data_IF_834240200991
#
_entry.id   IF_834240200991
#
_cell.length_a   1.000
_cell.length_b   1.000
_cell.length_c   1.000
_cell.angle_alpha   90.00
_cell.angle_beta   90.00
_cell.angle_gamma   90.00
#
_symmetry.space_group_name_H-M   'P 1'
#
loop_
_entity.id
_entity.type
_entity.pdbx_description
1 polymer ?
#
# COMPACT_ATOMS: atom_id res chain seq x y z
N UNK A 1 40.45 -39.05 22.80
CA UNK A 1 39.29 -39.16 23.51
C UNK A 1 38.51 -37.99 22.83
N UNK A 2 37.95 -38.41 21.54
CA UNK A 2 37.00 -36.93 20.93
C UNK A 2 35.51 -36.56 21.38
N UNK A 3 35.03 -35.49 21.75
CA UNK A 3 33.26 -35.45 22.31
C UNK A 3 32.51 -35.69 21.12
N UNK A 4 32.34 -36.94 21.31
CA UNK A 4 31.38 -37.76 20.49
C UNK A 4 30.23 -37.18 20.57
N UNK A 5 29.27 -36.54 20.10
CA UNK A 5 28.00 -35.93 20.43
C UNK A 5 26.73 -36.47 19.41
N UNK A 6 25.71 -37.17 19.88
CA UNK A 6 24.79 -37.91 19.48
C UNK A 6 23.55 -37.26 19.36
N UNK A 7 23.41 -36.54 18.11
CA UNK A 7 22.33 -35.53 17.60
C UNK A 7 20.94 -36.53 17.17
N UNK A 8 19.80 -37.04 17.94
CA UNK A 8 18.58 -37.30 17.87
C UNK A 8 17.56 -36.91 17.06
N UNK A 9 17.28 -37.41 15.23
CA UNK A 9 16.56 -36.61 14.47
C UNK A 9 15.34 -37.99 14.47
N UNK A 10 14.40 -37.40 13.99
CA UNK A 10 13.43 -37.66 12.95
C UNK A 10 14.06 -38.63 11.78
N UNK A 11 14.76 -38.22 11.13
CA UNK A 11 15.20 -38.56 9.88
C UNK A 11 16.49 -39.05 9.93
N UNK A 12 17.17 -39.37 10.86
CA UNK A 12 17.77 -40.19 11.00
C UNK A 12 19.13 -39.96 12.32
N UNK A 13 19.57 -40.50 12.86
CA UNK A 13 20.78 -39.96 14.21
C UNK A 13 21.51 -39.23 13.10
N UNK A 14 22.35 -38.53 13.85
CA UNK A 14 23.55 -37.78 13.36
C UNK A 14 24.86 -37.56 14.56
N UNK A 15 25.81 -37.74 13.89
CA UNK A 15 27.11 -38.13 15.24
C UNK A 15 27.69 -36.80 14.78
N UNK A 16 28.12 -35.92 15.75
CA UNK A 16 29.22 -34.57 15.55
C UNK A 16 30.56 -34.80 16.36
N UNK A 17 31.90 -35.25 15.59
CA UNK A 17 32.84 -35.70 16.35
C UNK A 17 34.06 -34.13 15.97
N UNK A 18 35.03 -33.56 16.66
CA UNK A 18 35.58 -32.54 16.47
C UNK A 18 35.07 -31.77 15.33
N UNK A 19 34.11 -31.11 15.61
CA UNK A 19 32.88 -30.19 14.18
C UNK A 19 32.97 -30.97 12.72
N UNK A 20 33.25 -32.31 13.21
CA UNK A 20 32.69 -33.22 11.59
C UNK A 20 31.31 -33.55 12.11
N UNK A 21 30.36 -33.72 10.71
CA UNK A 21 28.82 -34.43 11.11
C UNK A 21 28.78 -35.49 10.32
N UNK A 22 28.53 -36.40 10.67
CA UNK A 22 28.28 -37.63 10.31
C UNK A 22 26.50 -38.26 10.28
N UNK A 23 25.96 -38.83 9.18
CA UNK A 23 24.85 -39.23 9.53
C UNK A 23 24.97 -40.90 9.29
N UNK A 24 23.75 -41.86 10.25
CA UNK A 24 23.85 -42.67 10.11
C UNK A 24 23.01 -43.69 9.46
N UNK A 25 23.91 -44.35 9.26
CA UNK A 25 23.47 -45.25 7.70
C UNK A 25 22.75 -46.54 8.67
N UNK A 26 21.37 -46.79 8.30
CA UNK A 26 20.37 -48.31 9.01
C UNK A 26 20.42 -49.17 7.88
N UNK A 27 21.73 -49.91 7.70
CA UNK A 27 22.07 -51.07 6.73
C UNK A 27 23.30 -52.11 7.50
N UNK A 28 23.45 -53.17 6.91
CA UNK A 28 24.49 -54.68 7.17
C UNK A 28 25.39 -53.76 6.94
N UNK A 29 26.69 -54.21 7.40
CA UNK A 29 28.36 -53.99 7.10
C UNK A 29 28.45 -54.23 6.27
N UNK A 30 28.75 -53.39 5.18
CA UNK A 30 29.98 -54.34 3.88
C UNK A 30 31.64 -53.26 3.79
N UNK A 31 32.32 -54.36 2.98
CA UNK A 31 33.26 -54.11 2.62
C UNK A 31 33.27 -52.74 1.94
N UNK A 32 34.23 -51.62 2.66
CA UNK A 32 34.22 -50.25 1.93
C UNK A 32 33.26 -49.60 2.46
N UNK A 33 32.59 -49.94 3.46
CA UNK A 33 31.59 -49.06 4.22
C UNK A 33 32.80 -48.18 5.17
N UNK A 34 31.90 -47.00 5.24
CA UNK A 34 32.43 -46.22 6.49
C UNK A 34 31.89 -45.94 7.66
N UNK A 35 33.19 -46.14 9.03
CA UNK A 35 32.41 -46.52 9.93
C UNK A 35 32.88 -45.57 11.46
N UNK A 36 31.81 -44.89 12.19
CA UNK A 36 32.66 -44.28 13.31
C UNK A 36 32.49 -44.88 14.41
N UNK A 37 33.23 -44.68 15.24
CA UNK A 37 33.58 -45.89 16.37
C UNK A 37 32.52 -44.53 17.66
N UNK A 38 31.80 -45.82 18.42
CA UNK A 38 31.08 -44.84 19.55
C UNK A 38 31.22 -45.35 20.50
N UNK A 39 31.58 -46.71 20.83
CA UNK A 39 31.49 -47.72 21.94
C UNK A 39 33.08 -48.24 22.14
N UNK A 40 34.22 -47.89 21.80
CA UNK A 40 35.51 -48.59 21.72
C UNK A 40 35.84 -49.46 23.28
N UNK A 41 36.42 -51.10 23.30
CA UNK A 41 36.05 -51.55 24.07
C UNK A 41 37.28 -50.93 24.62
N UNK A 42 37.41 -50.64 26.10
CA UNK A 42 38.41 -50.22 26.93
C UNK A 42 40.07 -50.87 26.98
N UNK A 43 39.93 -51.94 26.34
CA UNK A 43 40.89 -52.85 26.37
C UNK A 43 41.61 -52.94 25.01
N UNK A 44 40.87 -52.24 24.02
CA UNK A 44 41.29 -53.05 22.48
C UNK A 44 42.66 -51.63 22.16
N UNK A 45 43.61 -52.38 21.53
CA UNK A 45 44.76 -51.41 21.27
C UNK A 45 44.34 -50.78 20.07
N UNK A 46 44.92 -49.46 19.69
CA UNK A 46 44.70 -48.74 18.38
C UNK A 46 43.60 -47.96 17.70
N UNK A 47 42.87 -47.93 18.62
CA UNK A 47 41.47 -47.53 18.26
C UNK A 47 40.78 -46.94 19.15
N UNK A 48 40.03 -45.45 19.38
CA UNK A 48 39.33 -44.95 20.51
C UNK A 48 37.85 -43.85 19.96
N UNK A 49 37.01 -43.80 20.87
CA UNK A 49 35.65 -43.33 20.05
C UNK A 49 36.25 -41.88 19.39
N UNK A 50 35.72 -41.86 18.56
CA UNK A 50 35.61 -40.69 17.46
C UNK A 50 35.75 -41.08 16.40
N UNK A 51 36.65 -42.35 16.49
CA UNK A 51 37.55 -42.46 15.01
C UNK A 51 36.88 -43.20 13.99
N UNK A 52 36.99 -42.79 12.76
CA UNK A 52 36.37 -43.15 11.51
C UNK A 52 37.48 -44.00 10.75
N UNK A 53 36.70 -45.15 10.12
CA UNK A 53 37.74 -45.55 9.50
C UNK A 53 37.06 -46.68 8.55
N UNK A 54 37.50 -47.14 7.25
CA UNK A 54 36.81 -47.78 6.37
C UNK A 54 37.29 -49.56 6.22
N UNK A 55 35.62 -49.73 6.35
CA UNK A 55 35.71 -51.54 6.57
C UNK A 55 36.80 -52.10 5.69
N UNK A 56 37.32 -52.93 5.83
CA UNK A 56 38.77 -53.86 4.88
C UNK A 56 38.24 -55.44 4.44
N UNK A 57 37.24 -55.69 5.63
CA UNK A 57 37.04 -57.24 5.60
C UNK A 57 35.50 -57.69 6.28
N UNK A 58 34.56 -58.41 6.01
CA UNK A 58 33.79 -58.50 6.89
C UNK A 58 34.13 -59.87 8.09
N UNK A 59 34.23 -60.36 8.81
CA UNK A 59 34.74 -61.35 9.99
C UNK A 59 33.71 -61.78 10.13
N UNK A 60 33.18 -63.39 9.77
CA UNK A 60 31.75 -64.25 10.40
C UNK A 60 32.34 -65.58 10.58
N UNK A 61 31.37 -66.34 11.53
CA UNK A 61 31.19 -67.60 11.84
C UNK A 61 30.47 -68.40 11.04
N UNK A 62 29.33 -67.57 10.68
CA UNK A 62 28.24 -67.67 9.74
C UNK A 62 28.36 -67.01 8.64
N UNK A 63 28.28 -67.29 7.57
CA UNK A 63 28.30 -66.31 6.47
C UNK A 63 26.73 -66.04 6.35
N UNK A 64 25.50 -66.29 6.82
CA UNK A 64 24.62 -64.89 7.00
C UNK A 64 24.25 -64.06 8.40
N UNK A 65 25.48 -63.93 9.18
CA UNK A 65 25.34 -62.88 10.80
C UNK A 65 26.99 -62.78 10.68
N UNK A 66 26.67 -61.52 10.66
CA UNK A 66 28.41 -60.57 11.20
C UNK A 66 28.66 -60.72 12.30
N UNK A 67 29.55 -61.01 12.72
CA UNK A 67 30.45 -61.16 13.97
C UNK A 67 31.47 -60.20 14.09
N UNK A 68 31.99 -59.49 13.36
CA UNK A 68 32.96 -59.03 13.57
C UNK A 68 33.50 -57.95 12.24
N UNK A 69 33.79 -56.59 12.19
CA UNK A 69 34.57 -56.25 11.23
C UNK A 69 35.86 -55.74 11.13
N UNK A 70 36.59 -56.33 9.91
CA UNK A 70 37.90 -55.39 10.14
C UNK A 70 38.36 -54.22 9.42
N UNK A 71 39.37 -53.94 9.72
CA UNK A 71 39.62 -52.42 9.56
C UNK A 71 41.07 -52.31 9.72
N UNK A 72 41.67 -50.92 8.89
CA UNK A 72 43.30 -50.68 9.75
C UNK A 72 43.19 -49.55 10.33
N UNK A 73 44.03 -49.68 11.17
CA UNK A 73 44.12 -48.99 12.13
C UNK A 73 45.14 -47.66 11.86
N UNK A 74 45.01 -46.40 12.96
CA UNK A 74 46.23 -45.45 13.02
C UNK A 74 47.42 -45.59 13.08
N UNK A 75 48.01 -46.98 13.55
CA UNK A 75 49.66 -47.55 13.10
C UNK A 75 50.11 -48.13 11.75
N UNK A 76 48.31 -48.40 10.97
CA UNK A 76 48.74 -49.02 10.14
C UNK A 76 48.20 -50.80 10.06
N UNK A 77 48.16 -51.24 11.66
CA UNK A 77 47.89 -52.72 11.89
C UNK A 77 46.06 -53.41 11.36
N UNK A 78 45.90 -54.54 11.21
CA UNK A 78 44.90 -54.98 11.15
C UNK A 78 44.08 -55.39 12.28
N UNK A 79 43.00 -54.61 12.56
CA UNK A 79 42.15 -54.94 13.71
C UNK A 79 40.72 -54.95 13.54
N UNK A 80 40.09 -55.38 14.56
CA UNK A 80 38.66 -55.54 14.57
C UNK A 80 37.58 -55.29 15.32
N UNK A 81 36.59 -54.75 14.92
CA UNK A 81 35.32 -54.37 15.75
C UNK A 81 34.16 -55.41 15.82
N UNK A 82 33.61 -55.18 16.97
CA UNK A 82 31.79 -55.65 17.18
C UNK A 82 30.91 -55.15 16.53
N UNK A 83 30.13 -55.51 16.21
CA UNK A 83 28.97 -54.85 15.92
C UNK A 83 28.01 -54.07 16.67
N UNK A 84 28.75 -53.81 18.21
CA UNK A 84 27.71 -52.66 19.23
C UNK A 84 29.01 -51.63 19.19
N UNK A 85 30.84 -51.86 18.38
CA UNK A 85 31.56 -50.82 18.70
C UNK A 85 31.23 -49.82 17.50
N UNK A 86 30.59 -49.97 16.61
CA UNK A 86 30.23 -48.68 16.14
C UNK A 86 29.43 -48.66 15.34
N UNK A 87 29.16 -47.86 14.72
CA UNK A 87 27.84 -47.29 13.27
C UNK A 87 28.17 -47.04 11.93
N UNK A 88 27.74 -47.34 11.17
CA UNK A 88 27.77 -47.06 9.45
C UNK A 88 27.36 -45.48 9.82
N UNK A 89 28.53 -45.02 8.93
CA UNK A 89 28.09 -42.99 8.23
C UNK A 89 28.48 -43.07 7.16
N UNK A 90 27.88 -41.55 7.01
CA UNK A 90 27.98 -41.22 5.57
C UNK A 90 28.73 -39.88 6.49
N UNK A 91 29.94 -39.60 5.95
CA UNK A 91 30.10 -37.86 6.16
C UNK A 91 29.14 -36.82 5.42
N UNK A 92 28.43 -35.79 6.36
CA UNK A 92 27.69 -34.85 5.53
C UNK A 92 28.65 -33.47 5.63
N UNK A 93 28.85 -33.85 3.93
CA UNK A 93 29.97 -32.53 3.67
C UNK A 93 28.98 -31.02 4.39
N UNK A 94 29.80 -30.95 5.29
CA UNK A 94 29.45 -29.42 5.67
C UNK A 94 29.58 -28.54 4.23
N UNK A 95 28.69 -27.79 3.83
CA UNK A 95 28.61 -27.00 2.95
C UNK A 95 29.25 -26.45 3.55
N UNK A 96 30.59 -25.54 2.60
CA UNK A 96 31.44 -24.96 3.17
C UNK A 96 30.62 -23.57 3.51
N UNK A 97 30.50 -23.16 4.77
CA UNK A 97 29.83 -21.93 4.74
C UNK A 97 30.46 -20.97 3.89
N UNK A 98 29.10 -20.23 2.47
CA UNK A 98 29.20 -19.36 1.90
C UNK A 98 29.99 -18.46 2.68
N UNK A 99 30.89 -17.81 2.50
CA UNK A 99 31.65 -16.50 3.82
C UNK A 99 30.48 -15.93 4.17
N UNK A 100 29.94 -15.84 5.22
CA UNK A 100 28.79 -15.18 6.15
C UNK A 100 29.44 -13.85 5.53
N UNK A 101 28.94 -12.50 5.54
CA UNK A 101 29.38 -11.49 5.46
C UNK A 101 29.82 -11.08 6.74
N UNK A 102 30.66 -10.65 6.98
CA UNK A 102 31.63 -10.42 8.34
C UNK A 102 30.58 -9.74 9.32
N UNK A 103 30.14 -10.14 10.45
CA UNK A 103 29.48 -9.21 11.53
C UNK A 103 29.64 -7.68 11.39
N UNK A 104 30.64 -7.18 11.73
CA UNK A 104 30.72 -6.08 10.85
C UNK A 104 30.36 -5.53 9.84
N UNK A 105 30.09 -5.71 8.68
CA UNK A 105 29.19 -5.56 7.31
C UNK A 105 28.38 -5.36 7.61
N UNK A 106 27.47 -5.92 8.09
CA UNK A 106 26.17 -6.63 8.25
C UNK A 106 25.60 -5.80 9.55
N UNK A 107 26.53 -4.82 10.45
CA UNK A 107 26.13 -4.36 11.59
C UNK A 107 25.83 -2.81 10.75
N UNK A 108 27.22 -2.69 9.78
CA UNK A 108 26.97 -1.16 9.43
C UNK A 108 25.92 -0.83 7.92
N UNK A 109 25.57 -1.98 7.30
CA UNK A 109 24.10 -2.21 6.40
C UNK A 109 23.11 -1.65 7.39
N UNK A 110 22.84 -2.43 8.60
CA UNK A 110 22.01 -1.80 9.32
C UNK A 110 21.89 -0.52 9.82
N UNK A 111 23.31 0.10 10.80
CA UNK A 111 23.37 1.12 11.10
C UNK A 111 22.90 2.34 9.61
N UNK A 112 23.29 2.00 8.55
CA UNK A 112 22.88 2.55 7.52
C UNK A 112 21.39 2.69 6.88
N UNK A 113 20.51 1.62 7.09
CA UNK A 113 19.62 1.50 6.97
C UNK A 113 18.77 1.96 7.77
N UNK A 114 19.07 2.31 9.20
CA UNK A 114 18.50 2.77 10.33
C UNK A 114 18.63 4.34 9.87
N UNK A 115 19.66 5.10 9.98
CA UNK A 115 20.25 6.27 9.64
C UNK A 115 18.70 6.99 8.99
N UNK A 116 18.72 6.10 7.07
CA UNK A 116 17.83 6.39 6.52
C UNK A 116 16.47 6.47 6.86
N UNK A 117 16.47 5.74 7.63
CA UNK A 117 14.96 5.48 7.81
C UNK A 117 14.96 6.56 9.19
N UNK A 118 15.41 7.01 9.47
CA UNK A 118 14.89 7.98 10.75
C UNK A 118 14.91 9.51 9.79
N UNK A 119 16.01 9.60 8.80
CA UNK A 119 15.53 10.69 7.65
C UNK A 119 14.29 11.24 7.50
N UNK A 120 14.13 9.44 6.87
CA UNK A 120 12.86 10.14 5.90
C UNK A 120 11.73 9.71 6.72
N UNK A 121 11.83 9.51 8.05
CA UNK A 121 10.68 9.61 9.15
C UNK A 121 10.28 11.28 9.36
N UNK A 122 11.55 12.15 9.89
CA UNK A 122 11.50 13.34 9.82
C UNK A 122 11.14 13.96 8.61
N UNK A 123 11.47 13.60 7.62
CA UNK A 123 11.12 14.29 6.46
C UNK A 123 9.26 14.34 6.13
N UNK A 124 9.04 13.06 6.29
CA UNK A 124 7.68 12.47 6.14
C UNK A 124 6.87 13.20 7.63
N UNK A 125 7.39 13.53 8.60
CA UNK A 125 6.52 14.28 9.27
C UNK A 125 6.72 16.17 8.95
N UNK A 126 7.56 16.51 8.49
CA UNK A 126 7.81 17.54 8.42
C UNK A 126 6.60 17.99 6.68
N UNK A 127 6.85 16.84 5.84
CA UNK A 127 5.52 17.23 4.77
C UNK A 127 4.14 16.99 5.65
N UNK A 128 3.65 15.97 6.40
CA UNK A 128 2.62 15.94 6.67
C UNK A 128 2.57 17.41 7.49
N UNK A 129 2.88 18.00 8.36
CA UNK A 129 2.72 19.12 8.81
C UNK A 129 2.10 20.21 8.20
N UNK A 130 3.26 20.51 6.48
CA UNK A 130 2.94 21.72 5.15
C UNK A 130 2.08 21.26 4.85
N UNK A 131 1.36 20.05 4.97
CA UNK A 131 0.08 19.56 4.04
C UNK A 131 -1.72 19.97 4.56
N UNK A 132 -1.35 19.83 6.38
CA UNK A 132 -1.94 20.11 6.97
C UNK A 132 -2.54 21.89 7.13
N UNK A 133 -1.39 22.59 7.57
CA UNK A 133 -1.47 23.69 7.54
C UNK A 133 -2.43 24.20 6.20
N UNK A 134 -1.98 23.46 4.40
CA UNK A 134 -2.51 23.97 3.53
C UNK A 134 -3.71 23.70 3.35
N UNK A 135 -4.10 22.40 3.55
CA UNK A 135 -5.62 22.09 3.83
C UNK A 135 -6.34 22.90 4.45
N UNK A 136 -5.69 23.01 6.00
CA UNK A 136 -6.56 23.97 6.90
C UNK A 136 -6.56 25.41 6.50
N UNK A 137 -5.92 25.92 5.28
CA UNK A 137 -5.75 27.69 4.56
C UNK A 137 -6.49 27.47 3.65
N UNK A 138 -6.70 26.11 2.77
CA UNK A 138 -7.41 25.99 1.36
C UNK A 138 -9.31 25.75 2.03
N UNK A 139 -9.33 24.92 3.04
CA UNK A 139 -10.79 25.23 4.34
C UNK A 139 -11.02 26.27 4.55
N UNK A 140 -10.24 26.99 5.09
CA UNK A 140 -10.67 29.01 5.02
C UNK A 140 -10.97 29.60 3.68
N UNK A 141 -10.21 29.51 2.67
CA UNK A 141 -10.45 30.22 1.75
C UNK A 141 -11.72 29.72 1.17
N UNK A 142 -12.14 27.90 1.12
CA UNK A 142 -13.68 27.48 0.49
C UNK A 142 -14.56 28.03 1.72
N UNK A 143 -14.29 28.17 3.07
CA UNK A 143 -15.44 28.82 3.92
C UNK A 143 -16.24 30.18 3.22
N UNK A 144 -14.70 31.03 3.74
CA UNK A 144 -15.09 32.49 2.50
C UNK A 144 -15.52 32.30 1.18
N UNK A 145 -15.92 31.51 0.30
CA UNK A 145 -16.07 31.57 -1.03
C UNK A 145 -17.33 31.34 -0.66
N UNK A 146 -17.66 30.32 0.56
CA UNK A 146 -19.85 30.05 0.40
C UNK A 146 -20.19 31.15 1.57
N UNK A 147 -19.55 31.91 2.11
CA UNK A 147 -20.18 33.38 2.80
C UNK A 147 -20.54 34.27 1.06
N UNK A 148 -19.52 34.47 0.90
CA UNK A 148 -19.55 35.15 -1.12
C UNK A 148 -20.67 34.91 -1.75
N UNK A 149 -20.61 33.21 -1.96
CA UNK A 149 -22.16 32.79 -2.51
C UNK A 149 -23.32 33.21 -1.66
N UNK A 150 -23.22 33.04 -0.89
CA UNK A 150 -24.81 33.44 0.19
C UNK A 150 -24.60 34.91 0.31
N UNK A 151 -24.27 35.81 0.19
CA UNK A 151 -24.47 37.04 0.29
C UNK A 151 -24.63 37.42 -0.97
N UNK A 152 -24.23 37.22 -2.12
CA UNK A 152 -24.57 37.08 -3.52
C UNK A 152 -26.08 36.17 -4.03
N UNK A 153 -26.55 35.32 -3.37
CA UNK A 153 -27.96 34.78 -3.23
C UNK A 153 -28.87 35.68 -2.74
N UNK A 154 -28.31 36.44 -0.87
CA UNK A 154 -29.36 37.40 -0.53
C UNK A 154 -29.60 38.81 -1.77
N UNK A 155 -28.47 39.10 -2.32
CA UNK A 155 -28.98 40.34 -3.04
C UNK A 155 -29.67 40.04 -4.09
N UNK A 156 -29.07 39.18 -4.94
CA UNK A 156 -29.85 38.67 -6.33
C UNK A 156 -31.54 37.97 -5.43
N UNK A 157 -32.02 37.93 -4.49
CA UNK A 157 -33.57 37.50 -4.04
C UNK A 157 -33.85 39.25 -3.93
N UNK A 158 -33.29 40.12 -3.13
CA UNK A 158 -33.21 41.51 -3.42
C UNK A 158 -33.65 42.03 -5.04
N UNK A 159 -33.06 41.79 -5.95
CA UNK A 159 -33.08 42.35 -7.02
C UNK A 159 -34.06 41.62 -8.08
N UNK A 160 -34.32 40.37 -7.53
CA UNK A 160 -36.02 39.93 -7.99
C UNK A 160 -36.92 40.57 -7.31
N UNK A 161 -37.28 41.00 -6.05
CA UNK A 161 -37.98 41.62 -5.44
C UNK A 161 -38.18 42.95 -6.34
N UNK A 162 -37.38 43.58 -6.64
CA UNK A 162 -37.72 45.02 -7.25
C UNK A 162 -37.72 44.96 -8.97
N UNK A 163 -37.61 43.46 -9.20
CA UNK A 163 -37.78 43.84 -10.85
C UNK A 163 -39.34 43.41 -10.96
N UNK A 164 -39.80 42.61 -10.07
CA UNK A 164 -41.28 42.58 -9.22
C UNK A 164 -41.87 43.59 -9.88
N UNK A 165 -41.36 44.40 -8.47
CA UNK A 165 -41.89 45.64 -8.24
C UNK A 165 -42.11 46.63 -9.15
N UNK A 166 -41.04 46.59 -10.06
CA UNK A 166 -41.14 47.74 -11.34
C UNK A 166 -42.09 46.92 -12.76
N UNK A 167 -42.19 45.88 -12.17
CA UNK A 167 -42.94 44.87 -13.94
C UNK A 167 -44.41 45.65 -13.22
N UNK A 168 -44.87 45.26 -12.04
CA UNK A 168 -46.01 45.85 -11.82
C UNK A 168 -46.54 47.71 -11.79
N UNK A 169 -45.27 48.55 -11.78
CA UNK A 169 -45.25 49.90 -12.20
C UNK A 169 -45.77 49.80 -13.04
N UNK A 170 -44.88 49.00 -14.23
CA UNK A 170 -45.14 49.65 -15.52
C UNK A 170 -46.45 48.91 -16.49
N UNK A 171 -46.93 47.69 -15.47
CA UNK A 171 -48.56 47.54 -16.11
C UNK A 171 -49.41 49.01 -15.05
N UNK A 172 -49.60 49.30 -14.12
CA UNK A 172 -50.41 50.35 -13.89
C UNK A 172 -49.83 51.56 -14.90
N UNK A 173 -48.49 52.21 -15.37
CA UNK A 173 -48.16 53.09 -16.67
C UNK A 173 -48.89 52.88 -17.60
N UNK A 174 -49.22 51.76 -17.94
CA UNK A 174 -49.42 51.10 -19.15
C UNK A 174 -51.51 51.43 -19.18
N UNK A 175 -51.97 50.91 -18.07
CA UNK A 175 -53.17 51.41 -18.37
C UNK A 175 -53.22 52.52 -17.95
N UNK A 176 -52.71 53.48 -16.89
CA UNK A 176 -53.05 54.82 -17.41
C UNK A 176 -53.15 55.87 -18.71
N UNK A 177 -51.75 55.19 -19.59
CA UNK A 177 -51.41 55.72 -20.63
C UNK A 177 -53.02 54.94 -21.83
N UNK A 178 -53.15 53.98 -22.26
CA UNK A 178 -54.36 53.26 -22.90
C UNK A 178 -55.30 54.04 -22.48
N UNK A 179 -55.64 54.14 -20.83
CA UNK A 179 -56.84 55.45 -20.51
C UNK A 179 -56.80 56.52 -20.88
N UNK A 180 -55.42 57.23 -21.26
CA UNK A 180 -55.25 58.68 -21.80
C UNK A 180 -55.62 58.38 -23.35
N UNK A 181 -56.08 57.73 -23.96
CA UNK A 181 -55.72 57.87 -25.97
C UNK A 181 -57.41 57.65 -25.97
N UNK A 182 -58.27 57.88 -24.88
CA UNK A 182 -59.66 58.23 -25.44
C UNK A 182 -59.44 59.48 -26.03
N UNK A 183 -59.70 59.69 -27.49
CA UNK A 183 -59.82 61.52 -28.15
C UNK A 183 -60.39 61.95 -27.34
N UNK A 184 -60.39 63.15 -26.57
CA UNK A 184 -61.84 64.11 -25.86
C UNK A 184 -62.70 64.55 -26.96
N UNK A 185 -63.95 63.44 -27.14
CA UNK A 185 -64.69 64.58 -28.68
C UNK A 185 -65.64 65.43 -27.97
N UNK A 186 -65.36 66.30 -28.14
CA UNK A 186 -66.15 67.42 -27.63
C UNK A 186 -67.35 68.34 -28.52
N UNK A 187 -68.25 67.59 -27.63
CA UNK A 187 -69.82 67.74 -28.40
C UNK A 187 -70.27 68.94 -28.03
N UNK A 188 -70.30 69.77 -29.11
CA UNK A 188 -71.19 71.29 -29.23
C UNK A 188 -72.52 70.93 -29.23
N UNK A 189 -73.70 71.29 -28.81
CA UNK A 189 -75.24 71.37 -29.16
C UNK A 189 -74.86 72.70 -29.11
N UNK A 190 -76.06 73.19 -30.36
CA UNK A 190 -76.43 74.54 -30.58
C UNK A 190 -77.96 74.49 -31.00
N UNK A 191 -78.97 75.08 -30.32
CA UNK A 191 -80.04 75.10 -30.08
C UNK A 191 -80.96 75.84 -30.98
N UNK A 192 -79.53 77.24 -30.33
CA UNK A 192 -80.00 78.45 -31.61
C UNK A 192 -78.87 78.93 -32.11
N UNK A 193 -78.61 79.00 -33.32
CA UNK A 193 -77.43 79.81 -34.10
C UNK A 193 -78.43 81.13 -34.56
N UNK A 194 -77.85 82.52 -34.09
CA UNK A 194 -78.23 83.32 -34.83
C UNK A 194 -76.83 84.00 -35.36
N UNK A 195 -77.31 83.99 -36.73
CA UNK A 195 -75.72 84.69 -37.61
C UNK A 195 -76.05 86.01 -38.07
N UNK A 196 -75.88 86.92 -37.61
CA UNK A 196 -76.06 88.47 -37.77
C UNK A 196 -74.99 89.06 -38.66
N UNK A 197 -75.13 88.59 -39.65
CA UNK A 197 -73.95 89.02 -40.49
C UNK A 197 -75.04 88.86 -42.77
N UNK A 198 -74.13 89.18 -43.26
CA UNK A 198 -74.32 89.07 -44.87
C UNK A 198 -73.57 87.43 -45.58
N UNK A 199 -73.00 86.67 -44.35
CA UNK A 199 -72.36 85.29 -44.98
C UNK A 199 -73.30 84.64 -44.59
N UNK A 200 -73.22 83.83 -45.98
CA UNK A 200 -74.19 82.49 -45.66
C UNK A 200 -73.91 81.27 -44.88
N UNK A 201 -74.66 81.18 -43.95
CA UNK A 201 -74.18 80.05 -43.11
C UNK A 201 -73.89 78.66 -43.30
N UNK A 202 -73.68 78.45 -45.03
CA UNK A 202 -72.58 77.35 -45.64
C UNK A 202 -71.15 77.44 -45.43
N UNK A 203 -71.17 78.82 -45.61
CA UNK A 203 -69.50 79.38 -45.94
C UNK A 203 -69.27 79.28 -44.26
N UNK A 204 -69.65 79.34 -43.34
CA UNK A 204 -69.38 79.30 -42.18
C UNK A 204 -69.28 77.71 -41.76
N UNK A 205 -69.51 76.78 -41.84
CA UNK A 205 -69.91 75.75 -41.52
C UNK A 205 -68.60 75.02 -42.28
N UNK A 206 -68.29 75.34 -44.08
CA UNK A 206 -67.31 74.98 -44.46
C UNK A 206 -65.61 75.52 -43.72
N UNK A 207 -65.94 76.72 -43.33
CA UNK A 207 -64.75 77.47 -43.08
C UNK A 207 -64.13 76.65 -41.49
N UNK A 208 -65.31 75.74 -40.83
CA UNK A 208 -64.78 75.82 -39.45
C UNK A 208 -64.65 74.20 -39.81
N UNK A 209 -65.53 73.29 -41.08
CA UNK A 209 -65.01 71.90 -41.31
C UNK A 209 -63.77 71.86 -41.77
N UNK A 210 -63.31 72.67 -42.42
CA UNK A 210 -61.74 72.54 -43.05
C UNK A 210 -60.56 73.05 -41.87
N UNK A 211 -60.99 73.53 -40.47
CA UNK A 211 -59.86 74.60 -39.72
C UNK A 211 -59.17 75.15 -40.71
N UNK A 212 -58.61 76.71 -39.73
CA UNK A 212 -58.12 77.75 -40.15
C UNK A 212 -56.36 77.00 -40.39
N UNK A 213 -56.29 77.43 -41.79
CA UNK A 213 -54.34 77.67 -41.77
C UNK A 213 -54.23 78.30 -40.98
#
# INVERSE_FOLDING_TARGET
MADVTKIESKDGNIYEVDGKRYRVLSKEPAVGDTVLIVNAWGGGDGYEDGDVHRLTKIQSYDPEEVNAVMFVDREGEDNYLKLNEFVIVEPIESETPAPLPYLPDILDDIKTKLTRLEERTEENHRNILTFSQMAESTRSDASKAIGGVNALDEQLELVREDIVFLDEKIDELKETVEGRNVTPSIYINIENLNVSGTELLKDLIERIAKGRE
#
